data_IF_219752409745
#
_entry.id   IF_219752409745
#
_cell.length_a   1.000
_cell.length_b   1.000
_cell.length_c   1.000
_cell.angle_alpha   90.00
_cell.angle_beta   90.00
_cell.angle_gamma   90.00
#
_symmetry.space_group_name_H-M   'P 1'
#
loop_
_entity.id
_entity.type
_entity.pdbx_description
1 polymer ?
#
# COMPACT_ATOMS: atom_id res chain seq x y z
N UNK A 1 -2.33 10.42 -2.64
CA UNK A 1 -3.20 10.23 -1.80
C UNK A 1 -3.26 8.30 -2.09
N UNK A 2 -4.45 8.07 -2.68
CA UNK A 2 -5.07 6.76 -3.33
C UNK A 2 -4.05 5.93 -3.51
N UNK A 3 -2.96 6.05 -4.72
CA UNK A 3 -2.05 5.24 -5.14
C UNK A 3 -1.43 5.01 -4.02
N UNK A 4 -0.59 5.58 -3.47
CA UNK A 4 0.53 4.82 -2.10
C UNK A 4 -0.23 4.89 -0.96
N UNK A 5 -1.58 4.86 -0.96
CA UNK A 5 -2.37 3.95 0.60
C UNK A 5 -2.72 3.11 0.13
N UNK A 6 -3.09 2.49 -1.46
CA UNK A 6 -3.23 1.23 -2.23
C UNK A 6 -2.14 -0.06 -1.81
N UNK A 7 -0.88 0.72 -2.04
CA UNK A 7 0.08 -0.31 -2.23
C UNK A 7 0.73 -0.48 -0.44
N UNK A 8 0.29 1.00 0.56
CA UNK A 8 0.87 0.27 1.43
C UNK A 8 -0.23 -0.45 2.55
N UNK A 9 -1.42 -0.48 1.93
CA UNK A 9 -2.50 -1.66 2.16
C UNK A 9 -2.19 -3.01 1.65
N UNK A 10 -1.95 -2.89 0.51
CA UNK A 10 -1.28 -4.41 -0.23
C UNK A 10 -0.96 -4.83 0.52
N UNK A 11 0.66 -4.36 0.96
CA UNK A 11 2.37 -4.39 1.74
C UNK A 11 1.86 -5.05 2.94
N UNK A 12 0.70 -4.28 3.32
CA UNK A 12 -0.11 -4.89 5.02
C UNK A 12 -0.47 -5.95 4.65
N UNK A 13 -0.91 -6.62 4.49
CA UNK A 13 -2.22 -7.45 3.56
C UNK A 13 -1.46 -9.12 3.28
N UNK A 14 -0.34 -8.68 2.55
CA UNK A 14 0.96 -9.19 1.89
C UNK A 14 1.43 -9.75 2.79
N UNK A 15 1.93 -9.41 4.02
CA UNK A 15 2.39 -9.75 5.02
C UNK A 15 2.01 -10.19 6.29
N UNK A 16 0.92 -9.99 6.12
CA UNK A 16 -0.56 -10.84 7.00
C UNK A 16 -0.95 -12.30 6.17
N UNK A 17 -0.59 -12.28 5.33
CA UNK A 17 -0.98 -13.56 4.16
C UNK A 17 0.52 -14.21 4.14
N UNK A 18 1.37 -14.18 4.22
CA UNK A 18 2.75 -14.19 4.25
C UNK A 18 2.93 -15.32 5.30
N UNK A 19 2.35 -14.78 6.54
CA UNK A 19 2.65 -15.24 8.07
C UNK A 19 1.73 -16.27 8.33
N UNK A 20 0.78 -15.88 7.74
CA UNK A 20 -0.54 -16.81 8.22
C UNK A 20 -0.09 -18.01 7.22
N UNK A 21 0.76 -18.10 6.56
CA UNK A 21 0.62 -19.38 5.36
C UNK A 21 1.73 -20.22 5.88
N UNK A 22 2.43 -20.29 6.77
CA UNK A 22 4.10 -20.31 7.54
C UNK A 22 5.21 -19.91 7.15
N UNK A 23 5.58 -19.10 6.03
CA UNK A 23 6.00 -18.50 5.47
C UNK A 23 7.38 -18.06 6.36
N UNK A 24 8.32 -17.92 6.15
CA UNK A 24 9.32 -17.04 6.94
C UNK A 24 10.03 -15.82 6.05
N UNK A 25 10.43 -15.22 6.83
CA UNK A 25 10.93 -13.57 6.34
C UNK A 25 12.06 -13.68 5.50
N UNK A 26 13.04 -15.15 5.77
CA UNK A 26 13.94 -15.48 5.16
C UNK A 26 13.93 -15.61 3.64
N UNK A 27 12.99 -16.17 3.25
CA UNK A 27 11.95 -16.65 2.08
C UNK A 27 12.26 -15.42 0.86
N UNK A 28 11.98 -14.74 1.18
CA UNK A 28 11.70 -13.11 0.55
C UNK A 28 13.22 -12.77 0.22
N UNK A 29 13.42 -12.49 -1.08
CA UNK A 29 14.92 -12.11 -1.62
C UNK A 29 14.72 -10.39 -1.35
N UNK A 30 13.49 -9.60 -0.87
CA UNK A 30 13.87 -8.32 -0.57
C UNK A 30 12.84 -8.33 0.71
N UNK A 31 13.76 -7.45 1.70
CA UNK A 31 12.98 -7.00 2.91
C UNK A 31 12.91 -5.34 3.05
N UNK A 32 11.43 -4.71 3.40
CA UNK A 32 11.27 -3.88 3.34
C UNK A 32 12.22 -3.07 4.37
N UNK A 33 12.80 -2.21 4.42
CA UNK A 33 14.16 -1.23 5.32
C UNK A 33 12.91 -0.98 6.93
N UNK A 34 11.74 -0.65 6.45
CA UNK A 34 10.96 -0.11 7.88
C UNK A 34 9.74 -1.64 8.00
N UNK A 35 9.93 -2.15 7.26
CA UNK A 35 8.55 -3.68 7.62
C UNK A 35 7.91 -3.41 7.56
N UNK A 36 6.44 -3.75 8.25
CA UNK A 36 4.74 -3.46 8.47
C UNK A 36 4.84 -2.28 8.89
N UNK A 37 5.47 -1.66 10.11
CA UNK A 37 5.11 -0.15 10.46
C UNK A 37 5.38 0.82 9.90
N UNK A 38 6.41 0.82 9.14
CA UNK A 38 6.63 2.08 8.00
C UNK A 38 5.49 1.80 7.14
N UNK A 39 4.70 0.58 6.79
CA UNK A 39 3.30 0.79 5.81
C UNK A 39 2.37 1.26 6.34
N UNK A 40 1.98 1.02 7.77
CA UNK A 40 1.03 1.63 8.90
C UNK A 40 1.18 2.97 8.98
N UNK A 41 2.09 3.42 9.30
CA UNK A 41 2.40 5.06 9.23
C UNK A 41 2.18 5.69 8.13
N UNK A 42 2.86 5.10 6.77
CA UNK A 42 2.52 5.56 5.30
C UNK A 42 1.08 5.40 5.04
N UNK A 43 0.35 4.83 5.38
CA UNK A 43 -1.47 4.12 5.43
C UNK A 43 -1.95 5.49 5.52
N UNK A 44 -1.79 6.12 7.47
CA UNK A 44 -1.99 6.78 8.19
C UNK A 44 -1.98 8.34 7.79
N UNK A 45 -0.64 8.98 7.24
CA UNK A 45 -0.56 10.09 6.22
C UNK A 45 -1.04 9.97 5.09
N UNK A 46 -1.39 8.67 4.39
CA UNK A 46 -2.17 9.36 3.39
C UNK A 46 -3.80 9.50 3.55
N UNK A 47 -4.05 8.98 4.70
CA UNK A 47 -5.50 8.96 5.25
C UNK A 47 -5.76 10.49 5.54
N UNK A 48 -4.32 11.21 6.47
CA UNK A 48 -4.37 12.83 7.00
C UNK A 48 -4.56 13.23 5.26
N UNK A 49 -3.51 13.21 4.66
CA UNK A 49 -3.31 13.96 3.35
C UNK A 49 -4.86 14.11 2.56
N UNK A 50 -5.51 13.20 2.57
CA UNK A 50 -7.06 13.03 1.84
C UNK A 50 -8.00 13.96 2.72
N UNK A 51 -7.80 13.96 4.09
CA UNK A 51 -9.06 14.46 4.90
C UNK A 51 -8.47 16.11 4.74
N UNK A 52 -7.10 16.44 4.67
CA UNK A 52 -6.49 17.66 4.78
C UNK A 52 -6.78 18.10 2.99
N UNK A 53 -6.50 17.53 2.02
CA UNK A 53 -7.11 17.93 0.67
C UNK A 53 -8.51 17.88 0.43
N UNK A 54 -9.44 17.51 1.55
CA UNK A 54 -11.11 17.11 1.31
C UNK A 54 -11.25 18.83 1.89
N UNK A 55 -10.81 19.18 3.32
CA UNK A 55 -11.01 20.60 3.94
C UNK A 55 -10.27 21.50 2.95
N UNK A 56 -9.11 21.97 2.49
CA UNK A 56 -8.58 22.50 1.27
C UNK A 56 -9.67 22.60 0.53
N UNK A 57 -10.03 21.96 -0.48
CA UNK A 57 -11.16 21.82 -1.15
C UNK A 57 -12.96 22.35 -1.15
N UNK A 58 -12.75 22.43 0.40
CA UNK A 58 -14.06 22.93 0.85
C UNK A 58 -14.03 24.51 1.18
N UNK A 59 -12.69 25.11 2.02
CA UNK A 59 -12.27 26.38 2.21
C UNK A 59 -10.89 26.96 1.51
N UNK A 60 -10.82 27.20 0.61
CA UNK A 60 -9.83 27.73 -0.49
C UNK A 60 -8.64 28.99 1.06
N UNK A 61 -7.61 28.72 1.25
CA UNK A 61 -7.12 29.81 2.27
C UNK A 61 -6.91 31.04 0.76
N UNK A 62 -7.52 31.77 1.30
CA UNK A 62 -6.96 33.38 0.37
C UNK A 62 -7.94 33.42 -0.75
N UNK A 63 -8.92 32.30 -0.84
CA UNK A 63 -10.02 32.48 -2.20
C UNK A 63 -11.31 32.87 -1.61
N UNK A 64 -11.91 33.49 -2.37
CA UNK A 64 -13.58 33.37 -2.25
C UNK A 64 -14.41 31.91 -1.82
N UNK A 65 -15.03 32.17 -0.86
CA UNK A 65 -15.87 30.53 -0.30
C UNK A 65 -17.07 30.39 -1.22
N UNK A 66 -17.48 31.59 -2.38
CA UNK A 66 -18.29 31.53 -3.09
C UNK A 66 -17.92 30.87 -3.91
N UNK A 67 -16.96 30.32 -4.65
CA UNK A 67 -16.17 29.38 -6.03
C UNK A 67 -17.15 28.12 -6.41
N UNK A 68 -17.67 27.63 -5.42
CA UNK A 68 -18.78 26.81 -5.43
C UNK A 68 -18.54 25.51 -6.08
N UNK A 69 -19.37 24.52 -6.07
CA UNK A 69 -19.06 23.41 -6.56
C UNK A 69 -17.85 23.13 -7.53
N UNK A 70 -17.55 23.67 -8.07
CA UNK A 70 -16.96 23.31 -9.57
C UNK A 70 -15.28 23.52 -8.62
N UNK A 71 -15.27 24.36 -8.10
CA UNK A 71 -13.89 24.48 -7.50
C UNK A 71 -13.48 23.23 -6.81
N UNK A 72 -14.50 22.94 -6.01
CA UNK A 72 -14.19 22.05 -4.53
C UNK A 72 -13.91 20.59 -6.11
N UNK A 73 -14.48 19.91 -7.09
CA UNK A 73 -14.55 19.26 -8.05
C UNK A 73 -13.27 19.83 -8.68
N UNK A 74 -13.14 20.64 -9.15
CA UNK A 74 -11.47 20.63 -9.53
C UNK A 74 -10.31 20.63 -8.87
N UNK A 75 -10.53 20.20 -7.90
CA UNK A 75 -9.32 19.94 -6.52
C UNK A 75 -9.38 18.44 -6.09
N UNK A 76 -10.84 18.11 -6.05
CA UNK A 76 -11.43 16.82 -5.06
C UNK A 76 -11.76 15.78 -5.76
N UNK A 77 -12.05 15.93 -7.56
CA UNK A 77 -12.86 15.15 -7.66
C UNK A 77 -12.22 13.45 -8.14
N UNK A 78 -10.86 13.39 -8.15
CA UNK A 78 -10.54 12.07 -7.64
C UNK A 78 -11.14 10.94 -6.85
N UNK A 79 -11.64 11.45 -5.62
CA UNK A 79 -11.91 10.82 -4.83
C UNK A 79 -13.64 10.33 -4.74
N UNK A 80 -14.31 11.23 -5.52
CA UNK A 80 -15.51 10.75 -5.71
C UNK A 80 -15.41 9.71 -6.92
N UNK A 81 -14.58 10.21 -7.97
CA UNK A 81 -14.75 9.05 -8.91
C UNK A 81 -13.89 7.78 -8.28
N UNK A 82 -12.78 7.73 -7.93
CA UNK A 82 -12.71 6.33 -7.13
C UNK A 82 -13.59 5.64 -6.53
N UNK A 83 -13.71 6.23 -5.77
CA UNK A 83 -15.19 5.74 -4.83
C UNK A 83 -16.45 5.08 -5.51
N UNK A 84 -17.18 6.00 -6.40
CA UNK A 84 -17.89 5.31 -7.46
C UNK A 84 -17.24 4.23 -8.42
N UNK A 85 -16.24 4.46 -9.21
CA UNK A 85 -16.31 2.95 -9.64
C UNK A 85 -15.81 1.90 -8.77
N UNK A 86 -15.14 1.91 -7.40
CA UNK A 86 -15.30 1.06 -6.91
C UNK A 86 -16.51 0.83 -6.21
N UNK A 87 -17.47 1.25 -5.80
CA UNK A 87 -18.59 1.16 -5.67
C UNK A 87 -19.41 0.49 -7.10
N UNK A 88 -18.90 0.65 -8.12
CA UNK A 88 -19.42 -0.04 -8.87
C UNK A 88 -18.92 -1.59 -9.36
N UNK A 89 -17.97 -1.71 -9.49
CA UNK A 89 -17.24 -2.74 -9.47
C UNK A 89 -17.91 -3.86 -8.58
N UNK A 90 -17.87 -3.35 -6.79
CA UNK A 90 -18.07 -4.26 -5.84
C UNK A 90 -19.56 -4.47 -6.17
N UNK A 91 -20.77 -3.68 -6.63
CA UNK A 91 -22.28 -4.05 -6.84
C UNK A 91 -22.40 -4.90 -8.02
N UNK A 92 -21.51 -4.49 -8.92
CA UNK A 92 -21.38 -5.75 -10.36
C UNK A 92 -21.29 -7.28 -9.98
N UNK A 93 -19.77 -7.05 -9.41
CA UNK A 93 -19.23 -8.03 -8.43
C UNK A 93 -19.67 -9.11 -7.10
N UNK A 94 -20.32 -8.14 -6.54
CA UNK A 94 -21.29 -8.97 -5.16
C UNK A 94 -22.05 -10.41 -5.67
N UNK A 95 -22.74 -10.35 -6.74
CA UNK A 95 -23.91 -11.30 -7.31
C UNK A 95 -23.23 -12.90 -8.12
N UNK A 96 -21.48 -12.67 -8.06
CA UNK A 96 -20.64 -13.62 -8.61
C UNK A 96 -20.22 -14.66 -7.12
N UNK A 97 -20.50 -15.78 -6.93
CA UNK A 97 -20.04 -16.65 -6.07
C UNK A 97 -18.25 -16.41 -6.02
N UNK A 98 -17.66 -16.11 -4.74
CA UNK A 98 -16.04 -16.16 -4.92
C UNK A 98 -15.43 -14.61 -5.16
N UNK A 99 -16.39 -13.99 -5.28
CA UNK A 99 -16.05 -12.23 -5.75
C UNK A 99 -15.81 -11.56 -4.68
N UNK A 100 -15.19 -12.06 -3.52
CA UNK A 100 -15.26 -11.38 -1.66
C UNK A 100 -14.01 -10.36 -2.76
N UNK A 101 -14.62 -9.03 -2.64
CA UNK A 101 -13.65 -7.67 -2.72
C UNK A 101 -12.43 -7.93 -1.56
N UNK A 102 -12.51 -8.70 -0.77
CA UNK A 102 -11.42 -9.20 0.58
C UNK A 102 -11.22 -10.87 0.41
N UNK A 103 -10.28 -11.40 -0.25
CA UNK A 103 -9.87 -12.21 0.40
C UNK A 103 -9.22 -12.95 1.65
N UNK A 104 -9.63 -13.71 2.44
CA UNK A 104 -8.96 -13.78 3.54
C UNK A 104 -7.69 -14.01 3.36
N UNK A 105 -6.69 -13.61 4.65
CA UNK A 105 -5.37 -13.78 4.54
C UNK A 105 -4.63 -15.29 4.37
N UNK A 106 -5.52 -16.02 4.92
CA UNK A 106 -5.11 -17.34 4.33
C UNK A 106 -5.23 -18.01 2.93
N UNK A 107 -6.30 -17.86 2.39
CA UNK A 107 -6.82 -17.88 0.95
C UNK A 107 -6.39 -17.34 -0.42
N UNK A 108 -4.70 -16.02 -0.05
CA UNK A 108 -4.56 -15.14 -0.73
C UNK A 108 -3.44 -15.93 -1.58
N UNK A 109 -3.94 -15.96 -2.62
CA UNK A 109 -2.77 -16.42 -4.36
C UNK A 109 -1.51 -15.61 -3.90
N UNK A 110 -0.12 -16.13 -3.26
CA UNK A 110 1.09 -15.58 -3.27
C UNK A 110 2.27 -16.14 -3.83
N UNK A 111 1.73 -17.43 -4.07
CA UNK A 111 3.22 -18.29 -5.09
C UNK A 111 2.47 -18.49 -6.14
N UNK A 112 1.30 -17.76 -6.52
CA UNK A 112 1.84 -18.26 -8.02
C UNK A 112 1.91 -17.03 -9.14
N UNK A 113 2.93 -17.65 -9.89
CA UNK A 113 3.73 -16.60 -10.42
C UNK A 113 5.13 -15.98 -9.75
N UNK A 114 5.25 -16.19 -8.88
CA UNK A 114 6.56 -15.73 -8.61
C UNK A 114 7.82 -16.26 -9.29
N UNK A 115 8.67 -15.66 -9.23
CA UNK A 115 10.19 -16.10 -10.07
C UNK A 115 10.98 -16.66 -9.14
N UNK A 116 11.61 -17.83 -9.42
CA UNK A 116 12.24 -18.35 -8.74
C UNK A 116 13.71 -17.27 -8.83
N UNK A 117 14.34 -16.85 -7.77
CA UNK A 117 15.54 -16.18 -7.63
C UNK A 117 16.39 -17.69 -7.57
N UNK A 118 16.91 -18.07 -8.70
CA UNK A 118 18.63 -18.72 -8.10
C UNK A 118 19.40 -17.68 -7.73
N UNK A 119 19.32 -17.34 -6.29
CA UNK A 119 20.30 -17.18 -5.60
C UNK A 119 21.20 -17.60 -5.72
N UNK A 120 22.65 -17.31 -5.78
CA UNK A 120 23.95 -18.15 -5.44
C UNK A 120 23.66 -18.34 -3.91
N UNK A 121 24.78 -19.50 -3.18
CA UNK A 121 24.25 -19.88 -2.19
C UNK A 121 24.85 -19.30 -1.39
N UNK A 122 26.01 -18.73 -1.91
CA UNK A 122 27.11 -17.66 -1.22
C UNK A 122 26.13 -16.26 -0.52
N UNK A 123 25.38 -16.04 -1.34
CA UNK A 123 24.32 -14.46 -1.06
C UNK A 123 23.56 -14.99 0.21
N UNK A 124 22.84 -16.33 0.50
CA UNK A 124 22.01 -16.56 1.06
C UNK A 124 22.48 -17.13 2.43
N UNK A 125 23.72 -17.56 2.64
CA UNK A 125 24.49 -17.44 3.23
C UNK A 125 25.47 -16.49 4.42
N UNK A 126 25.72 -15.51 3.38
CA UNK A 126 26.29 -14.02 3.66
C UNK A 126 25.16 -13.46 4.76
N UNK A 127 25.28 -12.71 6.23
CA UNK A 127 24.38 -12.36 7.22
C UNK A 127 23.99 -10.75 6.56
N UNK A 128 22.69 -10.84 5.91
CA UNK A 128 22.35 -9.52 5.30
C UNK A 128 22.99 -8.36 5.97
N UNK A 129 23.98 -7.46 5.67
CA UNK A 129 24.56 -6.67 6.85
C UNK A 129 23.43 -5.38 6.37
N UNK A 130 23.07 -5.14 7.52
CA UNK A 130 22.60 -3.80 8.04
C UNK A 130 23.05 -2.55 6.96
N UNK A 131 22.09 -1.66 6.63
CA UNK A 131 22.60 -0.05 5.36
C UNK A 131 23.63 0.63 6.08
N UNK A 132 23.76 0.83 7.12
CA UNK A 132 23.97 1.32 8.40
C UNK A 132 25.13 0.54 8.72
N UNK A 133 25.35 -0.20 8.95
CA UNK A 133 26.91 -1.37 9.05
C UNK A 133 27.71 -1.55 7.01
N UNK A 134 26.85 -1.29 6.33
CA UNK A 134 27.89 -1.16 5.20
C UNK A 134 28.02 0.59 5.31
N UNK A 135 27.60 1.26 5.48
CA UNK A 135 28.08 2.35 5.33
C UNK A 135 29.43 2.93 6.46
N UNK A 136 28.98 1.89 7.37
CA UNK A 136 29.97 2.38 9.09
C UNK A 136 31.30 1.79 8.20
N UNK A 137 31.29 0.46 7.35
CA UNK A 137 32.55 0.10 7.20
C UNK A 137 33.17 0.56 5.68
N UNK A 138 32.47 1.11 5.14
CA UNK A 138 32.80 2.25 4.05
C UNK A 138 33.32 3.85 4.11
N UNK A 139 32.95 3.83 5.59
CA UNK A 139 33.22 5.20 5.90
C UNK A 139 34.80 5.13 7.07
N UNK A 140 35.57 3.89 7.49
CA UNK A 140 35.94 3.88 8.41
C UNK A 140 37.14 3.11 7.55
#
# INVERSE_FOLDING_TARGET
>A
FFVWGSINLAHIRFRRGWAVQGHTLDELPYRAQFGVIGSWIGLTLNIICLIATFYISLFPIGGDPTGGAQAFFETYLAAPIVIALFAFWKIFKWNKPGARAFKRAHNMDLLTGMRSFDLDPLEHAAPKENVIMRVVHNVV
#
